data_IF_163570277700
#
_entry.id   IF_163570277700
#
_cell.length_a   1.000
_cell.length_b   1.000
_cell.length_c   1.000
_cell.angle_alpha   90.00
_cell.angle_beta   90.00
_cell.angle_gamma   90.00
#
_symmetry.space_group_name_H-M   'P 1'
#
loop_
_entity.id
_entity.type
_entity.pdbx_description
1 polymer ?
#
# COMPACT_ATOMS: atom_id res chain seq x y z
N UNK A 1 -4.21 17.00 11.34
CA UNK A 1 -3.71 16.16 10.26
C UNK A 1 -4.13 15.28 9.53
N UNK A 2 -4.77 15.19 7.97
CA UNK A 2 -5.57 14.83 7.85
C UNK A 2 -5.12 13.10 7.17
N UNK A 3 -5.72 12.06 7.29
CA UNK A 3 -5.12 10.60 7.57
C UNK A 3 -5.30 10.65 5.94
N UNK A 4 -3.52 9.45 5.96
CA UNK A 4 -3.38 9.57 4.66
C UNK A 4 -3.69 8.27 4.06
N UNK A 5 -4.57 7.94 4.61
CA UNK A 5 -6.16 6.62 4.38
C UNK A 5 -6.90 6.80 3.11
N UNK A 6 -6.74 7.90 2.73
CA UNK A 6 -7.89 8.30 1.86
C UNK A 6 -7.71 8.25 0.51
N UNK A 7 -5.99 7.88 0.23
CA UNK A 7 -5.47 7.69 -1.02
C UNK A 7 -5.53 6.40 -2.00
N UNK A 8 -6.62 5.58 -1.11
CA UNK A 8 -6.28 4.44 -1.69
C UNK A 8 -8.13 4.56 -3.11
N UNK A 9 -7.82 4.15 -3.78
CA UNK A 9 -8.44 4.55 -5.46
C UNK A 9 -9.44 5.44 -5.14
N UNK A 10 -9.66 6.66 -5.51
CA UNK A 10 -10.45 7.65 -6.25
C UNK A 10 -10.24 7.84 -7.97
N UNK A 11 -10.99 6.96 -7.95
CA UNK A 11 -11.50 6.67 -9.06
C UNK A 11 -12.26 8.28 -9.12
N UNK A 12 -11.88 8.88 -10.51
CA UNK A 12 -12.43 10.21 -10.79
C UNK A 12 -13.60 10.17 -11.52
N UNK A 13 -14.97 9.92 -10.22
CA UNK A 13 -16.53 10.12 -10.67
C UNK A 13 -16.79 11.50 -10.75
N UNK A 14 -17.19 11.62 -11.86
CA UNK A 14 -18.04 12.37 -12.54
C UNK A 14 -19.29 12.51 -12.04
N UNK A 15 -19.64 13.51 -11.00
CA UNK A 15 -21.14 13.28 -10.91
C UNK A 15 -22.10 13.78 -12.07
N UNK A 16 -23.40 13.19 -12.31
CA UNK A 16 -24.15 13.53 -13.08
C UNK A 16 -24.43 15.11 -13.27
N UNK A 17 -24.70 15.69 -12.05
CA UNK A 17 -24.74 17.20 -11.84
C UNK A 17 -23.63 18.02 -12.63
N UNK A 18 -22.46 17.07 -12.98
CA UNK A 18 -21.80 17.99 -13.83
C UNK A 18 -21.95 18.04 -15.05
N UNK A 19 -22.17 18.98 -15.25
CA UNK A 19 -22.07 18.79 -16.98
C UNK A 19 -21.18 18.44 -17.99
N UNK A 20 -21.29 17.54 -19.08
CA UNK A 20 -20.37 17.15 -19.83
C UNK A 20 -19.71 18.40 -20.63
N UNK A 21 -19.93 19.48 -20.94
CA UNK A 21 -19.87 20.49 -21.76
C UNK A 21 -19.11 21.43 -21.25
N UNK A 22 -19.07 21.86 -19.73
CA UNK A 22 -18.32 22.85 -18.85
C UNK A 22 -16.98 22.70 -18.38
N UNK A 23 -15.92 23.46 -18.59
CA UNK A 23 -14.63 23.42 -18.06
C UNK A 23 -14.30 23.37 -16.40
N UNK A 24 -15.63 23.21 -16.02
CA UNK A 24 -15.62 23.76 -14.44
C UNK A 24 -16.14 22.18 -13.45
N UNK A 25 -15.52 21.19 -14.30
CA UNK A 25 -15.19 19.74 -12.94
C UNK A 25 -13.96 19.67 -12.36
N UNK A 26 -14.07 19.14 -10.84
CA UNK A 26 -12.93 20.03 -10.19
C UNK A 26 -11.88 18.92 -10.58
N UNK A 27 -12.04 17.80 -11.09
CA UNK A 27 -10.63 16.76 -12.20
C UNK A 27 -10.47 17.40 -13.34
N UNK A 28 -11.51 18.45 -14.01
CA UNK A 28 -11.38 18.13 -15.38
C UNK A 28 -10.19 19.19 -16.11
N UNK A 29 -9.95 20.32 -15.46
CA UNK A 29 -9.33 21.74 -15.77
C UNK A 29 -7.32 21.10 -16.26
N UNK A 30 -7.03 20.30 -15.07
CA UNK A 30 -5.92 19.70 -15.31
C UNK A 30 -5.42 18.96 -16.24
N UNK A 31 -6.78 17.57 -16.05
CA UNK A 31 -6.53 16.69 -17.48
C UNK A 31 -6.90 17.38 -18.81
N UNK A 32 -7.72 18.23 -19.05
CA UNK A 32 -7.61 18.98 -19.88
C UNK A 32 -7.03 19.71 -20.87
N UNK A 33 -6.35 20.46 -19.55
CA UNK A 33 -4.85 20.93 -20.26
C UNK A 33 -3.47 20.38 -20.53
N UNK A 34 -3.49 18.93 -19.62
CA UNK A 34 -2.37 18.02 -20.34
C UNK A 34 -3.03 17.08 -22.11
N UNK A 35 -4.16 17.10 -21.89
CA UNK A 35 -4.73 16.80 -23.11
C UNK A 35 -4.23 17.83 -24.29
N UNK A 36 -4.65 19.19 -24.23
CA UNK A 36 -4.18 19.98 -25.23
C UNK A 36 -2.67 20.13 -25.37
N UNK A 37 -1.81 20.20 -24.52
CA UNK A 37 -0.69 20.16 -24.23
C UNK A 37 0.13 18.25 -24.76
N UNK A 38 -0.84 17.69 -25.26
CA UNK A 38 -0.72 16.22 -26.15
C UNK A 38 0.22 15.37 -25.01
N UNK A 39 0.18 15.53 -24.10
CA UNK A 39 1.05 14.79 -22.94
C UNK A 39 0.51 13.29 -22.96
N UNK A 40 1.30 12.55 -23.12
CA UNK A 40 1.00 10.97 -22.72
C UNK A 40 0.50 10.43 -21.31
N UNK A 41 -1.15 10.30 -20.81
CA UNK A 41 -0.86 9.58 -19.61
C UNK A 41 0.14 8.54 -19.08
N UNK A 42 0.05 7.55 -19.82
CA UNK A 42 1.45 6.24 -19.37
C UNK A 42 2.43 7.04 -18.98
N UNK A 43 3.50 8.47 -18.93
CA UNK A 43 4.33 9.08 -19.04
C UNK A 43 4.18 10.14 -17.75
N UNK A 44 2.70 9.92 -17.27
CA UNK A 44 2.74 11.19 -15.83
C UNK A 44 2.57 10.27 -15.08
N UNK A 45 3.23 10.27 -13.70
CA UNK A 45 3.64 9.60 -13.20
C UNK A 45 2.45 9.47 -11.61
N UNK A 46 1.60 10.94 -11.99
CA UNK A 46 -0.08 10.54 -10.74
C UNK A 46 -0.83 10.05 -11.52
N UNK A 47 -0.96 9.65 -12.60
CA UNK A 47 -2.18 8.98 -13.40
C UNK A 47 -2.40 7.60 -13.04
N UNK A 48 -3.31 7.04 -13.00
CA UNK A 48 -3.69 5.73 -13.16
C UNK A 48 -2.99 4.50 -14.02
N UNK A 49 -3.02 5.05 -15.12
CA UNK A 49 -2.42 4.57 -16.05
C UNK A 49 -0.81 4.47 -16.06
N UNK A 50 -0.92 5.28 -15.74
CA UNK A 50 1.16 5.38 -15.22
C UNK A 50 1.69 4.10 -14.37
N UNK A 51 0.55 4.53 -13.20
CA UNK A 51 0.99 3.27 -12.04
C UNK A 51 0.38 1.99 -12.66
N UNK A 52 -0.37 1.61 -13.08
CA UNK A 52 -0.78 0.32 -13.64
C UNK A 52 0.26 -0.11 -14.49
N UNK A 53 0.28 0.32 -15.67
CA UNK A 53 2.01 0.34 -16.12
C UNK A 53 3.06 0.20 -15.77
N UNK A 54 3.73 0.69 -14.43
CA UNK A 54 4.42 0.37 -13.91
C UNK A 54 4.53 -0.40 -12.56
N UNK A 55 3.59 -1.15 -12.61
CA UNK A 55 3.22 -2.55 -11.30
C UNK A 55 3.16 -1.65 -10.24
N UNK A 56 2.80 -0.32 -10.11
CA UNK A 56 2.24 0.21 -8.81
C UNK A 56 0.79 0.17 -8.45
N UNK A 57 -0.17 -0.41 -9.04
CA UNK A 57 -1.24 -0.83 -9.04
C UNK A 57 -1.41 -2.78 -9.28
N UNK A 58 -2.10 -2.94 -8.93
CA UNK A 58 -2.70 -4.68 -9.08
C UNK A 58 -3.43 -4.33 -10.44
N UNK A 59 -2.92 -4.77 -11.43
CA UNK A 59 -3.67 -5.21 -12.69
C UNK A 59 -4.43 -6.15 -13.19
N UNK A 60 -3.70 -7.30 -12.83
CA UNK A 60 -3.83 -8.84 -12.86
C UNK A 60 -4.56 -9.09 -12.12
N UNK A 61 -5.65 -8.74 -11.08
CA UNK A 61 -6.62 -9.47 -10.35
C UNK A 61 -7.02 -10.61 -11.13
N UNK A 62 -6.63 -11.74 -11.23
CA UNK A 62 -7.37 -13.15 -11.72
C UNK A 62 -8.33 -13.16 -11.07
N UNK A 63 -9.29 -12.78 -10.67
CA UNK A 63 -10.87 -13.06 -10.68
C UNK A 63 -11.74 -12.15 -11.89
N UNK A 64 -11.37 -13.16 -12.98
CA UNK A 64 -12.19 -12.98 -14.59
C UNK A 64 -13.70 -12.58 -13.32
N UNK A 65 -14.27 -12.42 -12.49
CA UNK A 65 -15.71 -12.26 -11.86
C UNK A 65 -15.75 -10.52 -12.11
N UNK A 66 -14.26 -9.45 -11.62
CA UNK A 66 -14.78 -8.67 -11.52
C UNK A 66 -14.97 -8.03 -12.74
N UNK A 67 -13.98 -8.61 -13.54
CA UNK A 67 -13.84 -7.92 -15.16
C UNK A 67 -15.82 -8.28 -15.82
N UNK A 68 -16.36 -9.09 -15.41
CA UNK A 68 -17.61 -9.46 -15.74
C UNK A 68 -18.51 -8.66 -15.10
N UNK A 69 -18.41 -8.11 -13.93
CA UNK A 69 -19.21 -6.94 -12.99
C UNK A 69 -19.31 -5.75 -13.83
N UNK A 70 -17.92 -5.65 -14.28
CA UNK A 70 -17.48 -4.29 -14.63
C UNK A 70 -17.93 -4.29 -15.98
N UNK A 71 -18.31 -4.89 -16.50
CA UNK A 71 -18.20 -4.79 -18.69
C UNK A 71 -19.37 -3.92 -18.76
N UNK A 72 -19.38 -2.83 -19.52
CA UNK A 72 -20.35 -2.68 -20.42
C UNK A 72 -21.67 -3.93 -20.92
N UNK A 73 -22.76 -3.88 -20.41
CA UNK A 73 -23.32 -4.58 -20.83
C UNK A 73 -24.49 -3.61 -22.07
N UNK A 74 -24.43 -4.27 -23.26
CA UNK A 74 -24.67 -3.55 -24.65
C UNK A 74 -26.40 -4.25 -24.91
N UNK A 75 -26.97 -5.22 -24.09
CA UNK A 75 -28.31 -5.72 -24.27
C UNK A 75 -28.98 -5.59 -23.03
N UNK A 76 -30.05 -4.88 -22.55
CA UNK A 76 -30.67 -5.16 -21.91
C UNK A 76 -31.46 -6.22 -21.31
N UNK A 77 -31.77 -6.42 -19.97
CA UNK A 77 -31.91 -7.69 -19.15
C UNK A 77 -33.10 -7.52 -18.50
N UNK A 78 -34.54 -8.27 -18.62
CA UNK A 78 -35.85 -7.70 -18.00
C UNK A 78 -35.33 -7.03 -16.59
N UNK A 79 -35.89 -6.33 -15.70
CA UNK A 79 -36.26 -6.50 -14.29
C UNK A 79 -36.59 -7.69 -13.52
N UNK A 80 -35.83 -8.12 -13.39
CA UNK A 80 -36.39 -9.35 -11.63
C UNK A 80 -35.74 -8.85 -10.88
N UNK A 81 -36.59 -8.95 -9.51
CA UNK A 81 -35.98 -8.48 -8.20
C UNK A 81 -35.06 -9.44 -7.50
N UNK A 82 -35.06 -10.53 -7.77
CA UNK A 82 -34.06 -11.30 -7.56
C UNK A 82 -32.83 -11.38 -7.85
N UNK A 83 -32.49 -11.26 -9.22
CA UNK A 83 -31.54 -10.49 -9.95
C UNK A 83 -30.99 -9.65 -9.03
N UNK A 84 -31.30 -8.79 -9.31
CA UNK A 84 -31.37 -7.18 -8.67
C UNK A 84 -30.65 -7.26 -7.41
N UNK A 85 -31.64 -7.87 -6.31
CA UNK A 85 -30.96 -7.64 -5.11
C UNK A 85 -29.85 -8.84 -4.88
N UNK A 86 -29.31 -9.97 -5.45
CA UNK A 86 -28.28 -10.92 -5.55
C UNK A 86 -27.11 -10.34 -6.24
N UNK A 87 -27.27 -9.06 -7.38
CA UNK A 87 -26.22 -8.09 -7.76
C UNK A 87 -25.45 -7.28 -6.48
N UNK A 88 -26.62 -7.19 -6.10
CA UNK A 88 -25.87 -5.66 -5.06
C UNK A 88 -25.19 -6.35 -3.76
N UNK A 89 -25.62 -7.38 -3.35
CA UNK A 89 -25.00 -8.83 -2.08
C UNK A 89 -23.82 -8.10 -3.03
N UNK A 90 -23.69 -9.44 -4.24
CA UNK A 90 -22.43 -9.46 -5.31
C UNK A 90 -21.36 -8.76 -5.23
N UNK A 91 -21.90 -7.38 -5.80
CA UNK A 91 -21.29 -5.88 -5.56
C UNK A 91 -20.48 -5.65 -4.41
N UNK A 92 -21.18 -5.60 -3.03
CA UNK A 92 -20.20 -5.25 -1.70
C UNK A 92 -19.35 -6.16 -1.65
N UNK A 93 -19.42 -7.78 -1.55
CA UNK A 93 -19.02 -8.65 -1.35
C UNK A 93 -17.45 -8.65 -2.35
N UNK A 94 -17.86 -8.22 -3.53
CA UNK A 94 -16.68 -8.14 -4.28
C UNK A 94 -15.68 -6.97 -4.51
N UNK A 95 -16.43 -6.04 -3.46
CA UNK A 95 -15.39 -5.06 -3.35
C UNK A 95 -15.01 -4.52 -2.59
N UNK A 96 -14.94 -5.69 -1.48
CA UNK A 96 -14.22 -6.23 -0.05
C UNK A 96 -13.08 -6.85 -0.60
N UNK A 97 -13.35 -7.79 -1.37
CA UNK A 97 -12.46 -9.07 -1.63
C UNK A 97 -10.92 -7.81 -2.48
N UNK A 98 -11.90 -6.81 -3.51
CA UNK A 98 -10.84 -6.03 -4.20
C UNK A 98 -10.11 -5.13 -2.99
N UNK A 99 -10.75 -4.74 -2.21
CA UNK A 99 -9.72 -3.73 -0.88
C UNK A 99 -8.69 -4.82 0.14
N UNK A 100 -8.76 -5.84 -0.03
CA UNK A 100 -8.33 -7.04 0.57
C UNK A 100 -6.79 -6.98 -0.51
N UNK A 101 -7.34 -7.62 -1.40
CA UNK A 101 -6.07 -7.82 -2.35
C UNK A 101 -5.30 -6.31 -2.34
N UNK A 102 -6.01 -5.47 -2.90
CA UNK A 102 -5.25 -4.31 -2.96
C UNK A 102 -4.37 -3.61 -1.78
N UNK A 103 -4.53 -3.95 -0.56
CA UNK A 103 -3.71 -3.47 0.99
C UNK A 103 -2.74 -4.79 0.33
N UNK A 104 -2.87 -5.78 0.49
CA UNK A 104 -2.02 -7.31 0.35
C UNK A 104 -1.07 -6.70 -1.18
N UNK A 105 -1.60 -6.67 -1.83
CA UNK A 105 -0.55 -6.24 -3.12
C UNK A 105 0.44 -4.84 -2.51
N UNK A 106 -0.38 -3.39 -2.21
CA UNK A 106 0.44 -2.54 -1.64
C UNK A 106 1.32 -2.87 -0.30
N UNK A 107 1.33 -4.11 0.32
CA UNK A 107 1.66 -4.51 1.49
C UNK A 107 2.85 -5.32 0.75
N UNK A 108 2.86 -5.68 0.19
CA UNK A 108 3.99 -6.45 -0.98
C UNK A 108 4.97 -5.86 -1.34
N UNK A 109 4.46 -4.72 -1.86
CA UNK A 109 5.55 -3.64 -2.81
C UNK A 109 5.77 -3.08 -1.91
N UNK A 110 5.04 -2.34 -0.77
CA UNK A 110 6.21 -1.45 -0.12
C UNK A 110 6.78 -2.09 1.20
N UNK A 111 6.88 -3.35 1.49
CA UNK A 111 7.35 -4.17 2.66
C UNK A 111 8.83 -4.79 1.80
N UNK A 112 9.75 -4.12 1.03
CA UNK A 112 10.20 -4.68 -0.18
C UNK A 112 11.47 -5.13 1.41
N UNK A 113 11.80 -6.42 1.13
CA UNK A 113 12.96 -7.09 1.67
C UNK A 113 14.29 -6.27 0.89
N UNK A 114 14.20 -6.18 -0.33
CA UNK A 114 15.08 -5.34 -1.56
C UNK A 114 15.58 -3.53 -0.44
N UNK A 115 14.15 -2.91 -0.19
CA UNK A 115 14.72 -1.92 -0.02
C UNK A 115 15.13 -1.53 1.74
N UNK A 116 14.96 -2.63 2.35
CA UNK A 116 14.86 -3.03 3.93
C UNK A 116 16.90 -3.15 3.79
N UNK A 117 17.17 -4.07 2.45
CA UNK A 117 18.34 -4.87 3.12
C UNK A 117 19.34 -3.36 2.24
N UNK A 118 19.00 -2.42 1.48
CA UNK A 118 19.73 -1.57 0.91
C UNK A 118 19.87 -0.62 1.92
N UNK A 119 18.79 0.13 2.53
CA UNK A 119 18.97 0.69 4.08
C UNK A 119 19.82 0.67 4.60
N UNK A 120 19.58 -0.92 5.12
CA UNK A 120 20.61 -1.33 6.03
C UNK A 120 22.03 -1.33 5.76
N UNK A 121 22.62 -1.92 4.29
CA UNK A 121 23.56 -1.55 3.79
C UNK A 121 24.32 0.09 4.01
N UNK A 122 23.38 0.75 3.52
CA UNK A 122 23.67 2.25 3.52
C UNK A 122 24.05 2.84 4.99
N UNK A 123 22.94 2.21 6.11
CA UNK A 123 23.37 2.79 7.39
C UNK A 123 24.91 2.14 7.89
N UNK A 124 25.03 0.54 7.23
CA UNK A 124 26.07 0.39 8.44
C UNK A 124 27.17 1.10 7.33
N UNK A 125 27.03 1.66 5.75
CA UNK A 125 28.66 2.30 5.59
C UNK A 125 28.37 4.00 6.14
N UNK A 126 27.51 4.19 6.28
CA UNK A 126 27.33 5.78 6.92
C UNK A 126 27.91 5.76 8.22
N UNK A 127 27.77 4.06 9.07
CA UNK A 127 27.71 4.08 10.51
C UNK A 127 29.77 4.34 10.26
N UNK A 128 30.53 3.18 9.31
CA UNK A 128 31.70 2.62 8.95
C UNK A 128 32.53 4.48 8.77
N UNK A 129 31.98 5.59 8.22
CA UNK A 129 32.17 6.94 7.60
C UNK A 129 32.43 7.66 8.51
N UNK A 130 31.27 7.42 9.51
CA UNK A 130 30.89 8.39 10.19
C UNK A 130 31.28 8.04 11.74
N UNK A 131 32.48 6.95 11.69
CA UNK A 131 32.89 6.47 13.32
C UNK A 131 33.43 7.71 13.74
N UNK A 132 33.81 8.85 13.42
CA UNK A 132 34.51 10.11 14.67
C UNK A 132 33.22 10.94 14.95
N UNK A 133 32.35 10.49 14.67
CA UNK A 133 30.83 11.34 15.38
C UNK A 133 30.79 10.49 16.67
N UNK A 134 30.94 8.97 16.78
CA UNK A 134 30.23 7.71 17.63
C UNK A 134 31.68 7.71 18.21
N UNK A 135 33.01 8.02 18.59
CA UNK A 135 33.74 7.84 18.87
C UNK A 135 34.21 8.33 20.32
N UNK A 136 33.55 9.23 21.41
CA UNK A 136 33.30 9.64 22.52
C UNK A 136 32.30 8.02 23.06
N UNK A 137 31.15 7.96 23.13
CA UNK A 137 30.44 7.36 23.14
C UNK A 137 31.12 5.56 22.99
N UNK A 138 31.79 5.41 21.40
CA UNK A 138 32.56 3.89 22.26
C UNK A 138 33.30 3.97 22.99
N UNK A 139 34.43 5.00 23.06
CA UNK A 139 35.03 4.94 24.72
C UNK A 139 34.70 4.69 25.81
N UNK A 140 33.44 5.26 26.20
CA UNK A 140 32.47 5.63 26.88
C UNK A 140 32.07 4.15 27.58
N UNK A 141 31.55 3.42 26.33
CA UNK A 141 30.97 2.02 26.47
C UNK A 141 32.04 1.06 26.20
N UNK A 142 33.29 0.99 26.18
CA UNK A 142 34.68 -0.07 26.27
C UNK A 142 34.91 0.19 27.66
N UNK A 143 35.42 1.21 28.42
CA UNK A 143 35.36 1.74 29.72
C UNK A 143 34.29 1.04 30.35
N UNK A 144 32.97 0.30 30.46
CA UNK A 144 32.14 0.25 31.23
C UNK A 144 30.94 1.10 32.01
N UNK A 145 30.94 2.26 31.45
CA UNK A 145 30.40 3.17 31.88
C UNK A 145 28.78 3.27 31.13
N UNK A 146 27.74 3.25 32.05
CA UNK A 146 26.60 3.07 31.66
C UNK A 146 26.29 4.57 30.64
N UNK A 147 25.99 4.31 29.18
CA UNK A 147 25.10 5.00 28.50
C UNK A 147 24.39 5.79 29.52
N UNK A 148 24.35 7.11 29.58
CA UNK A 148 23.15 8.01 30.10
C UNK A 148 21.91 8.07 28.57
N UNK A 149 21.03 7.23 28.95
CA UNK A 149 19.78 7.30 28.32
C UNK A 149 18.90 9.02 27.96
N UNK A 150 19.10 9.11 29.04
CA UNK A 150 18.64 10.91 29.55
C UNK A 150 18.58 11.50 28.65
N UNK A 151 20.02 11.92 27.80
CA UNK A 151 20.41 12.91 26.89
C UNK A 151 20.14 12.20 25.77
N UNK A 152 19.36 10.99 25.21
CA UNK A 152 18.82 10.92 23.81
C UNK A 152 17.13 11.72 23.89
N UNK A 153 17.03 13.39 23.74
CA UNK A 153 15.86 13.57 23.41
C UNK A 153 16.05 13.84 21.76
N UNK A 154 15.90 12.95 21.46
CA UNK A 154 15.62 12.43 19.73
C UNK A 154 14.72 11.18 19.72
N UNK A 155 13.07 12.01 20.15
CA UNK A 155 11.92 10.86 19.78
C UNK A 155 12.29 9.65 18.64
N UNK A 156 12.80 8.11 19.48
CA UNK A 156 12.80 7.33 18.30
C UNK A 156 11.31 7.06 18.18
N UNK A 157 11.13 7.40 17.25
CA UNK A 157 9.19 7.00 16.43
C UNK A 157 9.81 5.44 15.76
N UNK A 158 9.45 4.52 16.97
CA UNK A 158 9.00 3.20 17.09
C UNK A 158 9.88 2.47 17.34
N UNK A 159 9.94 1.94 18.74
CA UNK A 159 10.25 0.71 19.72
C UNK A 159 10.14 -0.42 18.22
N UNK A 160 11.29 -1.13 17.41
CA UNK A 160 11.30 -2.14 17.16
C UNK A 160 10.93 -3.11 18.03
N UNK A 161 9.39 -3.32 18.23
CA UNK A 161 9.43 -4.82 19.02
C UNK A 161 9.36 -5.91 17.71
N UNK A 162 10.96 -6.98 18.52
CA UNK A 162 10.84 -7.69 17.41
C UNK A 162 9.68 -8.32 17.62
N UNK A 163 8.64 -9.09 16.06
CA UNK A 163 7.54 -9.47 16.32
C UNK A 163 7.81 -10.73 16.62
N UNK A 164 8.17 -11.92 17.88
CA UNK A 164 8.23 -13.26 18.15
C UNK A 164 6.79 -13.96 17.53
N UNK A 165 7.07 -14.35 16.06
CA UNK A 165 6.38 -15.20 15.58
C UNK A 165 5.91 -16.62 15.97
N UNK A 166 5.43 -16.77 16.68
CA UNK A 166 4.68 -18.17 17.03
C UNK A 166 3.98 -18.88 16.18
N UNK A 167 4.76 -19.98 15.50
CA UNK A 167 3.85 -20.80 14.47
C UNK A 167 3.90 -21.89 15.56
N UNK A 168 2.38 -22.47 15.66
CA UNK A 168 1.72 -23.42 16.14
C UNK A 168 1.65 -24.25 15.45
N UNK A 169 1.90 -25.44 15.54
CA UNK A 169 1.30 -26.86 14.48
C UNK A 169 0.66 -27.66 15.63
N UNK A 170 -0.69 -27.95 14.90
CA UNK A 170 -1.81 -28.92 15.65
C UNK A 170 -1.61 -30.51 15.34
N UNK A 171 -0.86 -31.05 16.29
CA UNK A 171 -0.88 -32.30 16.16
C UNK A 171 -2.31 -32.82 15.68
N UNK A 172 -2.24 -34.26 15.48
CA UNK A 172 -3.64 -35.04 15.30
C UNK A 172 -4.01 -35.81 16.25
N UNK A 173 -3.59 -36.03 17.99
CA UNK A 173 -3.94 -36.05 19.43
C UNK A 173 -4.25 -34.79 19.83
N UNK A 174 -4.19 -33.52 19.28
CA UNK A 174 -4.77 -32.59 19.74
C UNK A 174 -4.08 -31.50 20.87
N UNK A 175 -2.91 -32.00 20.87
CA UNK A 175 -1.70 -31.08 21.37
C UNK A 175 -1.57 -29.80 20.13
N UNK A 176 -0.94 -28.89 20.83
CA UNK A 176 -0.01 -27.67 20.02
C UNK A 176 1.47 -27.58 20.28
N UNK A 177 2.07 -27.63 19.22
CA UNK A 177 3.35 -27.65 19.50
C UNK A 177 3.80 -26.20 18.81
N UNK A 178 4.45 -25.61 19.88
CA UNK A 178 4.93 -24.04 19.67
C UNK A 178 6.06 -24.19 19.37
N UNK A 179 7.16 -23.95 18.17
CA UNK A 179 8.45 -23.60 17.39
C UNK A 179 8.78 -22.55 17.68
N UNK A 180 9.91 -21.82 18.41
CA UNK A 180 10.44 -20.31 18.44
C UNK A 180 11.21 -20.38 17.59
N UNK A 181 11.03 -19.90 16.51
CA UNK A 181 12.20 -19.55 15.73
C UNK A 181 12.87 -17.88 16.45
N UNK A 182 14.08 -18.32 16.79
CA UNK A 182 14.90 -16.88 17.19
C UNK A 182 15.94 -17.29 15.86
N UNK A 183 16.20 -15.64 15.50
CA UNK A 183 16.70 -14.92 14.25
C UNK A 183 17.58 -13.94 15.03
#
# INVERSE_FOLDING_TARGET
>A
MPNLSDSVSAQFYVHPSHDKRSNSVPGRSKCHANFKMKRQPRKLKWTKTHRAARGKEMIVDSSLVLSQFAKKRNTPVKYDRNLVAATIKAMERVEEIRARRERAFTKRRLGGKVARERKRLEDRRVVAESEHLIRKELREREGGQPLDVSKISSRVVGEEHLRQKKKARLLVDGGVEEEMDLD
#
